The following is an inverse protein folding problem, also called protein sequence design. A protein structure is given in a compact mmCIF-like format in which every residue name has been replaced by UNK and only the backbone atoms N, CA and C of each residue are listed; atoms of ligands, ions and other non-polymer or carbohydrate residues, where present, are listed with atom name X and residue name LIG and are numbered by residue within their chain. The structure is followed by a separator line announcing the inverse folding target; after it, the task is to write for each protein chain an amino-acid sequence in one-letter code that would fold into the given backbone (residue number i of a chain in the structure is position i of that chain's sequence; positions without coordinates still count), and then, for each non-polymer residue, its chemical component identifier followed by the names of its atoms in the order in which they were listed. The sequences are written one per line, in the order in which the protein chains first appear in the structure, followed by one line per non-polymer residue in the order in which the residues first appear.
data_IF_791428867061
#
_entry.id   IF_791428867061
#
_cell.length_a   1.000
_cell.length_b   1.000
_cell.length_c   1.000
_cell.angle_alpha   90.00
_cell.angle_beta   90.00
_cell.angle_gamma   90.00
#
_symmetry.space_group_name_H-M   'P 1'
#
loop_
_entity.id
_entity.type
_entity.pdbx_description
1 polymer ?
#
# COMPACT_ATOMS: atom_id res chain seq x y z
N UNK A 1 -24.28 -8.49 14.95
CA UNK A 1 -23.71 -7.80 14.53
C UNK A 1 -24.44 -6.08 13.77
N UNK A 2 -25.40 -6.51 13.33
CA UNK A 2 -26.59 -5.57 12.41
C UNK A 2 -26.67 -4.31 13.16
N UNK A 3 -27.33 -4.72 14.92
CA UNK A 3 -27.16 -3.19 15.32
C UNK A 3 -26.21 -2.65 16.09
N UNK A 4 -25.10 -3.55 16.24
CA UNK A 4 -23.58 -2.51 16.48
C UNK A 4 -23.19 -1.77 15.48
N UNK A 5 -23.76 -2.10 13.57
CA UNK A 5 -23.29 -1.19 12.52
C UNK A 5 -24.30 0.03 12.74
N UNK A 6 -25.67 -0.54 12.70
CA UNK A 6 -26.45 0.83 13.11
C UNK A 6 -26.40 1.71 13.93
N UNK A 7 -26.25 1.42 15.15
CA UNK A 7 -25.70 2.73 16.50
C UNK A 7 -24.06 2.98 16.07
N UNK A 8 -23.46 2.41 15.47
CA UNK A 8 -21.94 2.57 15.28
C UNK A 8 -21.08 2.54 16.88
N UNK A 9 -21.40 1.59 17.34
CA UNK A 9 -20.96 0.63 18.53
C UNK A 9 -19.98 -0.08 18.69
N UNK A 10 -19.11 -0.11 19.43
CA UNK A 10 -18.04 -1.49 19.46
C UNK A 10 -18.13 -1.80 20.42
N UNK A 11 -18.17 -3.06 21.15
CA UNK A 11 -18.00 -3.81 22.05
C UNK A 11 -16.51 -3.91 22.74
N UNK A 12 -16.43 -3.97 24.12
CA UNK A 12 -15.31 -3.74 24.88
C UNK A 12 -15.66 -5.03 25.77
N UNK A 13 -14.23 -6.14 26.06
CA UNK A 13 -14.00 -7.50 26.33
C UNK A 13 -12.82 -7.43 27.06
N UNK A 14 -12.80 -8.84 28.02
CA UNK A 14 -11.82 -8.84 28.06
C UNK A 14 -11.39 -10.62 27.58
N UNK A 15 -10.49 -10.78 26.99
CA UNK A 15 -9.92 -11.53 26.13
C UNK A 15 -8.48 -12.55 26.89
N UNK A 16 -8.48 -13.56 27.09
CA UNK A 16 -7.18 -14.44 27.46
C UNK A 16 -6.75 -15.35 26.42
N UNK A 17 -5.70 -15.13 26.10
CA UNK A 17 -5.03 -15.27 25.02
C UNK A 17 -3.50 -15.71 25.41
N UNK A 18 -2.68 -16.97 25.06
CA UNK A 18 -1.66 -17.57 25.47
C UNK A 18 -0.84 -16.92 26.89
N UNK A 19 -2.19 -17.47 27.83
CA UNK A 19 -1.94 -17.20 29.27
C UNK A 19 -1.95 -15.98 29.91
N UNK A 20 -2.16 -14.53 29.15
CA UNK A 20 -2.46 -13.65 29.22
C UNK A 20 -4.02 -12.99 29.28
N UNK A 21 -3.89 -12.26 30.31
CA UNK A 21 -5.25 -11.54 29.78
C UNK A 21 -5.31 -10.09 29.33
N UNK A 22 -6.29 -9.63 28.21
CA UNK A 22 -5.75 -8.31 27.16
C UNK A 22 -7.58 -7.72 27.12
N UNK A 23 -7.85 -6.44 27.06
CA UNK A 23 -8.56 -5.90 27.20
C UNK A 23 -8.85 -5.75 25.48
N UNK A 24 -9.61 -5.77 24.88
CA UNK A 24 -10.05 -6.09 23.17
C UNK A 24 -11.26 -5.19 22.97
N UNK A 25 -11.17 -4.96 21.89
CA UNK A 25 -12.59 -3.80 21.03
C UNK A 25 -12.97 -4.58 20.22
N UNK A 26 -13.94 -5.11 19.93
CA UNK A 26 -15.00 -5.87 18.82
C UNK A 26 -15.45 -5.17 18.28
N UNK A 27 -15.13 -4.81 16.88
CA UNK A 27 -16.20 -4.29 15.98
C UNK A 27 -17.00 -5.24 14.74
N UNK A 28 -18.04 -4.49 14.32
CA UNK A 28 -18.47 -5.29 13.79
C UNK A 28 -17.53 -4.68 11.84
N UNK A 29 -17.25 -5.83 10.80
CA UNK A 29 -16.71 -5.72 9.95
C UNK A 29 -17.14 -6.00 8.37
N UNK A 30 -17.06 -6.14 7.24
CA UNK A 30 -17.87 -6.84 6.23
C UNK A 30 -18.82 -8.06 6.29
N UNK A 31 -17.69 -8.97 6.40
CA UNK A 31 -18.23 -10.59 6.50
C UNK A 31 -18.16 -11.09 8.29
N UNK A 32 -17.47 -9.91 9.05
CA UNK A 32 -17.41 -10.92 10.35
C UNK A 32 -17.40 -9.63 11.47
N UNK A 33 -16.54 -10.31 12.83
CA UNK A 33 -16.25 -9.09 13.67
C UNK A 33 -14.56 -9.53 13.42
N UNK A 34 -13.89 -8.34 13.80
CA UNK A 34 -12.17 -7.77 14.03
C UNK A 34 -12.40 -7.47 15.33
N UNK A 35 -11.13 -8.33 15.83
CA UNK A 35 -10.99 -7.98 17.51
C UNK A 35 -9.57 -6.75 16.96
N UNK A 36 -9.46 -5.74 18.22
CA UNK A 36 -8.32 -4.95 18.41
C UNK A 36 -7.66 -5.22 19.90
N UNK A 37 -6.61 -5.89 19.99
CA UNK A 37 -5.87 -5.98 21.25
C UNK A 37 -5.65 -4.45 21.63
N UNK A 38 -6.30 -3.82 22.83
CA UNK A 38 -5.35 -2.24 23.76
C UNK A 38 -5.04 -2.67 24.06
N UNK A 39 -3.87 -1.24 24.68
CA UNK A 39 -2.76 -1.66 25.36
C UNK A 39 -3.26 -0.97 26.75
N UNK A 40 -3.25 -1.31 27.77
CA UNK A 40 -3.65 -0.59 29.45
C UNK A 40 -2.49 0.37 29.31
N UNK A 41 -3.40 1.34 30.42
CA UNK A 41 -2.89 3.02 30.29
C UNK A 41 -1.45 3.05 30.84
N UNK A 42 -0.97 2.00 31.81
CA UNK A 42 0.35 1.61 31.97
C UNK A 42 1.41 1.33 30.93
N UNK A 43 0.82 0.55 30.06
CA UNK A 43 1.45 0.41 28.67
C UNK A 43 1.90 1.65 27.36
N UNK A 44 0.68 2.41 27.72
CA UNK A 44 0.79 3.72 26.92
C UNK A 44 2.16 4.15 27.53
N UNK A 45 2.71 4.74 26.77
CA UNK A 45 3.96 5.32 27.20
C UNK A 45 3.83 6.98 26.80
N UNK A 46 3.67 8.23 27.81
CA UNK A 46 3.39 9.70 27.63
C UNK A 46 4.09 10.22 26.41
N UNK A 47 3.36 11.04 25.85
CA UNK A 47 4.38 11.83 24.87
C UNK A 47 5.19 12.83 25.68
N UNK A 48 5.14 13.37 26.57
CA UNK A 48 5.94 14.03 27.56
C UNK A 48 6.95 13.41 28.00
N UNK A 49 7.54 12.40 27.41
CA UNK A 49 8.77 11.57 27.33
C UNK A 49 9.47 12.04 25.81
N UNK A 50 8.79 12.47 25.02
CA UNK A 50 9.25 12.30 23.75
C UNK A 50 9.14 13.99 23.30
N UNK A 51 9.78 14.90 23.94
CA UNK A 51 9.43 16.05 23.60
C UNK A 51 10.53 16.47 22.50
N UNK A 52 9.94 15.96 21.06
CA UNK A 52 10.22 16.26 19.63
C UNK A 52 10.33 17.48 19.92
N UNK A 53 11.71 18.02 19.35
CA UNK A 53 11.98 18.97 19.19
C UNK A 53 11.58 20.10 17.55
N UNK A 54 10.66 20.77 18.17
CA UNK A 54 10.27 21.53 16.78
C UNK A 54 11.42 21.97 15.78
N UNK A 55 11.60 21.54 15.17
CA UNK A 55 12.47 22.04 13.87
C UNK A 55 11.91 22.60 12.99
N UNK A 56 12.12 24.26 12.57
CA UNK A 56 11.81 24.88 11.69
C UNK A 56 12.43 24.02 9.99
N UNK A 57 11.11 23.13 9.25
CA UNK A 57 11.63 22.91 7.96
C UNK A 57 12.05 23.91 6.97
N UNK A 58 12.99 23.53 6.04
CA UNK A 58 13.01 24.36 4.92
C UNK A 58 11.83 23.97 4.25
N UNK A 59 11.35 25.37 3.32
CA UNK A 59 9.75 24.92 2.54
C UNK A 59 10.94 24.02 0.99
N UNK A 60 11.86 24.40 0.60
CA UNK A 60 12.35 23.21 -0.48
C UNK A 60 12.52 21.90 -0.42
N UNK A 61 13.47 21.87 1.14
CA UNK A 61 13.23 20.60 1.85
C UNK A 61 12.14 19.78 1.97
N UNK A 62 11.04 20.47 2.13
CA UNK A 62 9.62 19.94 2.39
C UNK A 62 9.30 19.64 0.89
N UNK A 63 9.46 20.17 -0.11
CA UNK A 63 9.25 20.03 -1.19
C UNK A 63 9.57 18.83 -1.95
N UNK A 64 10.71 18.81 -1.70
CA UNK A 64 11.83 17.22 -2.03
C UNK A 64 11.21 16.54 -1.20
N UNK A 65 10.75 16.04 -0.47
CA UNK A 65 10.10 15.39 0.51
C UNK A 65 9.16 14.82 -0.17
N UNK A 66 8.31 15.40 -0.27
CA UNK A 66 6.65 15.24 -0.96
C UNK A 66 6.94 14.48 -2.27
N UNK A 67 7.43 15.35 -3.20
CA UNK A 67 8.18 14.82 -4.82
C UNK A 67 8.60 13.36 -4.42
N UNK A 68 9.63 12.90 -3.45
CA UNK A 68 10.05 11.50 -3.08
C UNK A 68 8.93 10.40 -2.70
N UNK A 69 7.98 11.22 -1.88
CA UNK A 69 6.63 10.56 -1.24
C UNK A 69 5.86 9.72 -2.40
N UNK A 70 5.51 11.03 -2.92
CA UNK A 70 5.07 11.18 -4.28
C UNK A 70 5.25 9.80 -5.46
N UNK A 71 6.64 10.10 -5.48
CA UNK A 71 7.20 8.83 -6.10
C UNK A 71 7.66 7.76 -5.64
N UNK A 72 6.87 7.64 -4.37
CA UNK A 72 7.38 5.98 -4.14
C UNK A 72 6.24 5.74 -3.55
N UNK A 73 5.06 6.17 -3.53
CA UNK A 73 3.69 5.70 -2.88
C UNK A 73 3.16 4.94 -3.79
N UNK A 74 2.83 3.84 -3.39
CA UNK A 74 2.39 2.33 -4.41
C UNK A 74 0.54 2.26 -3.52
N UNK A 75 -0.31 0.93 -3.89
CA UNK A 75 -1.33 0.49 -3.24
C UNK A 75 -0.84 -0.31 -2.58
N UNK A 76 -1.12 -0.60 -1.02
CA UNK A 76 -0.24 -1.61 -0.11
C UNK A 76 -1.02 -3.05 -0.67
N UNK A 77 -0.37 -3.50 -1.38
CA UNK A 77 -0.81 -4.95 -1.58
C UNK A 77 0.23 -6.00 -0.32
N UNK A 78 -0.88 -6.62 0.50
CA UNK A 78 -0.47 -7.40 1.46
C UNK A 78 -0.01 -9.12 0.91
N UNK A 79 -0.49 -9.22 -0.29
CA UNK A 79 0.54 -10.76 -0.89
C UNK A 79 1.74 -10.47 -1.07
N UNK A 80 2.19 -9.01 -1.12
CA UNK A 80 3.88 -8.79 -1.65
C UNK A 80 4.49 -9.44 -0.55
N UNK A 81 3.90 -8.83 0.79
CA UNK A 81 4.94 -9.32 2.29
C UNK A 81 4.91 -10.76 2.37
N UNK A 82 5.80 -11.43 1.90
CA UNK A 82 6.00 -12.55 2.40
C UNK A 82 6.69 -12.84 3.43
N UNK A 83 6.52 -13.90 4.19
CA UNK A 83 7.35 -14.54 5.26
C UNK A 83 8.60 -15.18 4.90
N UNK A 84 9.83 -14.40 4.63
CA UNK A 84 11.43 -14.53 3.84
C UNK A 84 11.76 -15.85 5.39
N UNK A 85 11.53 -15.80 6.26
CA UNK A 85 12.20 -16.57 7.54
C UNK A 85 11.25 -17.74 7.07
N UNK A 86 10.30 -17.82 7.24
CA UNK A 86 9.81 -19.48 6.48
C UNK A 86 10.41 -19.93 5.02
N UNK A 87 10.38 -18.90 4.84
CA UNK A 87 11.06 -19.26 2.60
C UNK A 87 12.06 -20.09 2.80
N UNK A 88 13.09 -18.82 3.94
CA UNK A 88 14.49 -19.31 4.11
C UNK A 88 14.75 -20.86 4.81
N UNK A 89 14.02 -20.83 6.03
CA UNK A 89 13.74 -22.22 6.50
C UNK A 89 13.14 -23.72 5.65
N UNK A 90 12.47 -22.97 4.72
CA UNK A 90 11.80 -24.45 3.95
C UNK A 90 13.25 -24.69 2.80
N UNK A 91 14.09 -23.60 2.67
CA UNK A 91 15.24 -23.63 1.87
C UNK A 91 16.51 -24.64 2.51
N UNK A 92 16.35 -23.90 3.77
CA UNK A 92 17.60 -24.89 5.09
C UNK A 92 17.22 -26.60 4.99
N UNK A 93 15.60 -26.54 4.84
CA UNK A 93 15.21 -28.04 5.38
C UNK A 93 15.38 -28.28 3.89
N UNK A 94 15.15 -28.25 2.75
CA UNK A 94 15.63 -28.82 1.59
C UNK A 94 16.75 -28.92 1.53
N UNK A 95 17.52 -28.19 1.29
CA UNK A 95 19.27 -28.36 1.42
C UNK A 95 19.66 -29.63 2.43
N UNK A 96 19.18 -29.59 3.32
CA UNK A 96 20.07 -30.85 4.50
C UNK A 96 19.17 -31.97 4.04
N UNK A 97 17.31 -31.86 3.83
CA UNK A 97 17.28 -32.83 2.90
C UNK A 97 18.26 -33.81 1.42
N UNK A 98 18.23 -32.91 0.57
CA UNK A 98 19.56 -33.10 -0.23
C UNK A 98 20.91 -34.07 -0.09
N UNK A 99 21.11 -32.89 1.57
CA UNK A 99 22.45 -33.55 1.57
C UNK A 99 23.78 -32.67 1.76
N UNK A 100 23.02 -31.47 1.44
CA UNK A 100 24.16 -30.19 0.73
C UNK A 100 24.50 -29.38 2.06
N UNK A 101 26.04 -28.99 2.16
CA UNK A 101 26.23 -28.04 3.14
C UNK A 101 25.90 -26.64 2.74
N UNK A 102 24.99 -26.27 3.54
CA UNK A 102 24.29 -24.96 3.09
C UNK A 102 26.13 -23.54 3.69
N UNK A 103 26.15 -23.40 2.56
CA UNK A 103 27.12 -22.06 2.74
C UNK A 103 26.69 -20.86 3.26
N UNK A 104 27.28 -20.31 3.85
CA UNK A 104 27.57 -19.04 4.31
C UNK A 104 27.63 -17.81 3.59
N UNK A 105 26.37 -16.86 3.79
CA UNK A 105 26.33 -15.93 2.29
C UNK A 105 27.34 -14.48 2.83
N UNK A 106 28.15 -14.88 2.03
CA UNK A 106 29.28 -13.78 2.42
C UNK A 106 28.23 -12.38 2.05
N UNK A 107 28.54 -11.20 3.08
CA UNK A 107 27.93 -10.10 3.00
C UNK A 107 28.94 -9.45 2.47
N UNK A 108 28.54 -8.69 0.82
CA UNK A 108 29.80 -7.92 0.06
C UNK A 108 29.52 -6.36 0.87
N UNK A 109 29.92 -5.63 1.63
CA UNK A 109 29.86 -4.25 1.97
C UNK A 109 30.51 -3.33 0.46
N UNK A 110 29.01 -3.17 0.00
CA UNK A 110 29.20 -2.22 -1.11
C UNK A 110 29.34 -0.47 -0.04
N UNK A 111 30.45 0.04 -0.46
CA UNK A 111 30.47 1.59 -0.23
C UNK A 111 30.38 2.37 -0.79
N UNK A 112 28.87 3.24 -0.79
CA UNK A 112 28.77 3.58 -2.11
C UNK A 112 29.20 5.27 -1.88
N UNK A 113 29.92 5.81 -2.82
CA UNK A 113 30.78 7.14 -2.31
C UNK A 113 30.12 8.63 -2.16
N UNK A 114 29.96 8.75 -1.55
CA UNK A 114 29.05 9.68 -0.87
C UNK A 114 29.25 11.32 -1.86
N UNK A 115 28.76 11.11 -2.59
CA UNK A 115 28.10 12.35 -3.80
C UNK A 115 27.24 13.45 -3.29
N UNK A 116 27.17 14.44 -3.07
CA UNK A 116 25.99 15.54 -1.99
C UNK A 116 24.90 14.62 -2.48
N UNK A 117 24.47 14.00 -1.25
CA UNK A 117 22.95 13.78 -1.30
C UNK A 117 21.59 14.18 -2.05
N UNK A 118 21.27 15.36 -1.55
CA UNK A 118 20.75 16.54 -2.55
C UNK A 118 20.77 16.32 -4.06
N UNK A 119 21.77 16.30 -4.48
CA UNK A 119 22.28 16.14 -5.86
C UNK A 119 21.65 15.48 -6.60
N UNK A 120 22.17 14.29 -5.66
CA UNK A 120 22.20 12.59 -6.10
C UNK A 120 20.53 12.34 -6.36
N UNK A 121 19.50 12.66 -5.18
CA UNK A 121 18.53 12.65 -5.09
C UNK A 121 17.61 13.33 -6.19
N UNK A 122 18.05 14.52 -6.66
CA UNK A 122 17.20 15.15 -7.60
C UNK A 122 17.78 14.28 -9.11
N UNK A 123 19.06 14.07 -9.23
CA UNK A 123 19.54 13.43 -10.48
C UNK A 123 18.39 12.14 -10.61
N UNK A 124 18.02 11.37 -9.60
CA UNK A 124 17.54 10.03 -9.33
C UNK A 124 16.39 10.01 -9.56
N UNK A 125 15.58 11.26 -8.88
CA UNK A 125 13.83 11.89 -9.08
C UNK A 125 13.70 12.28 -11.15
N UNK A 126 14.46 12.81 -11.39
CA UNK A 126 14.51 12.80 -12.76
C UNK A 126 14.66 11.81 -13.81
N UNK A 127 15.26 10.97 -13.46
CA UNK A 127 14.96 9.42 -14.04
C UNK A 127 14.26 8.53 -13.80
N UNK A 128 13.17 8.95 -12.75
CA UNK A 128 12.07 7.78 -12.63
C UNK A 128 10.89 8.81 -13.09
N UNK A 129 10.58 9.80 -13.82
CA UNK A 129 9.65 10.53 -14.65
C UNK A 129 10.21 10.07 -16.00
N UNK A 130 10.46 9.22 -16.73
CA UNK A 130 10.45 8.58 -17.84
C UNK A 130 9.80 7.38 -18.45
N UNK A 131 8.83 7.44 -18.35
CA UNK A 131 7.85 5.75 -18.48
C UNK A 131 8.64 5.31 -19.79
N UNK A 132 9.16 4.13 -19.99
CA UNK A 132 9.53 3.33 -21.45
C UNK A 132 8.57 2.97 -22.27
N UNK A 133 8.14 4.30 -23.01
CA UNK A 133 7.46 4.17 -24.64
C UNK A 133 8.27 3.74 -25.64
N UNK A 134 8.01 2.01 -25.08
CA UNK A 134 8.10 1.25 -26.52
C UNK A 134 7.17 -0.29 -26.51
N UNK A 135 7.04 -0.69 -27.73
CA UNK A 135 6.44 -1.18 -28.57
C UNK A 135 4.98 -2.48 -27.59
N UNK A 136 4.24 -2.02 -27.63
CA UNK A 136 3.02 -2.15 -28.64
C UNK A 136 2.24 -1.39 -29.34
N UNK A 137 2.85 -1.60 -30.66
CA UNK A 137 1.84 -1.01 -32.29
C UNK A 137 0.88 -2.24 -32.50
N UNK A 138 -0.03 -1.39 -33.12
CA UNK A 138 -0.50 -1.94 -34.25
C UNK A 138 -1.98 -3.13 -33.76
N UNK A 139 -3.00 -2.38 -33.50
CA UNK A 139 -4.79 -3.33 -33.73
C UNK A 139 -5.48 -2.46 -32.78
N UNK A 140 -6.46 -1.79 -33.10
CA UNK A 140 -7.63 -1.59 -33.88
C UNK A 140 -8.10 0.33 -33.93
N UNK A 141 -6.88 0.71 -34.97
CA UNK A 141 -8.20 2.13 -35.55
C UNK A 141 -8.82 1.16 -36.66
N UNK A 142 -10.18 0.87 -36.96
CA UNK A 142 -11.10 0.13 -37.69
C UNK A 142 -12.43 0.23 -37.12
N UNK A 143 -12.61 0.93 -36.00
CA UNK A 143 -14.84 1.33 -35.90
C UNK A 143 -14.89 2.87 -35.51
N UNK A 144 -14.55 3.81 -36.29
CA UNK A 144 -14.74 4.99 -35.74
C UNK A 144 -15.04 5.47 -37.00
N UNK A 145 -16.51 5.01 -37.64
CA UNK A 145 -17.27 5.90 -38.65
C UNK A 145 -18.66 5.96 -39.31
N UNK A 146 -19.09 4.50 -38.65
CA UNK A 146 -20.58 4.51 -39.06
C UNK A 146 -21.48 4.55 -38.11
N UNK A 147 -21.54 4.37 -36.80
CA UNK A 147 -22.55 5.10 -35.42
C UNK A 147 -23.27 6.63 -35.47
N UNK A 148 -21.99 7.60 -36.48
CA UNK A 148 -22.35 8.84 -35.86
C UNK A 148 -23.29 9.46 -37.06
N UNK A 149 -23.96 9.09 -38.05
CA UNK A 149 -24.99 8.76 -38.85
C UNK A 149 -26.60 8.24 -38.61
N UNK A 150 -26.53 7.29 -38.21
CA UNK A 150 -27.84 6.76 -38.01
C UNK A 150 -28.17 7.32 -36.40
N UNK A 151 -28.01 8.00 -35.62
CA UNK A 151 -28.76 8.74 -34.40
C UNK A 151 -28.90 9.96 -34.84
N UNK A 152 -28.77 11.01 -36.13
CA UNK A 152 -29.24 11.95 -35.99
C UNK A 152 -30.68 11.99 -37.44
N UNK A 153 -31.26 10.52 -37.90
CA UNK A 153 -31.95 10.44 -38.51
C UNK A 153 -33.69 9.92 -37.70
N UNK A 154 -33.28 9.59 -36.45
CA UNK A 154 -34.05 8.67 -35.71
C UNK A 154 -34.82 9.84 -34.75
N UNK A 155 -34.68 11.15 -34.61
CA UNK A 155 -35.36 12.34 -33.78
C UNK A 155 -36.73 13.16 -34.62
N UNK A 156 -36.19 13.01 -36.07
CA UNK A 156 -37.37 13.95 -36.97
C UNK A 156 -38.58 13.33 -37.23
N UNK A 157 -38.76 12.00 -36.58
CA UNK A 157 -40.47 11.28 -36.97
C UNK A 157 -40.90 10.81 -35.75
N UNK A 158 -41.26 11.27 -34.74
CA UNK A 158 -42.59 11.39 -33.47
C UNK A 158 -43.07 12.45 -32.88
N UNK A 159 -43.16 13.59 -34.03
CA UNK A 159 -44.01 14.77 -33.28
C UNK A 159 -44.89 15.41 -34.25
N UNK A 160 -45.71 14.05 -34.54
CA UNK A 160 -47.45 14.64 -35.53
C UNK A 160 -48.30 13.26 -35.29
N UNK A 161 -49.18 13.42 -34.14
CA UNK A 161 -50.10 12.77 -34.26
C UNK A 161 -51.37 12.81 -33.33
N UNK A 162 -52.29 13.46 -33.18
CA UNK A 162 -53.32 12.55 -32.20
C UNK A 162 -53.63 12.83 -30.95
N UNK A 163 -54.69 13.19 -30.22
CA UNK A 163 -55.41 13.42 -29.07
C UNK A 163 -55.75 15.12 -28.66
#
# INVERSE_FOLDING_TARGET
MEAMRRVGAAAVARLTMHGREHVVLVRPANTGLVVHTLYYHDEVRANEEFKGQTVRVDPKELELAVMLVEALMGRFQPDAFQDTYRAELERLLQAKVQGEKVAEVAVEERAAPVMDILEALKASLSQVKKPPVSAVTATVETSAKEESVSRARRVSKSRTSRG
#
